data_IF_777506277272
#
_entry.id   IF_777506277272
#
_cell.length_a   1.000
_cell.length_b   1.000
_cell.length_c   1.000
_cell.angle_alpha   90.00
_cell.angle_beta   90.00
_cell.angle_gamma   90.00
#
_symmetry.space_group_name_H-M   'P 1'
#
loop_
_entity.id
_entity.type
_entity.pdbx_description
1 polymer ?
#
# COMPACT_ATOMS: atom_id res chain seq x y z
N UNK A 1 -5.53 -16.45 -20.55
CA UNK A 1 -5.14 -15.61 -19.52
C UNK A 1 -6.96 -14.61 -19.78
N UNK A 2 -7.35 -14.16 -18.40
CA UNK A 2 -8.99 -13.41 -18.83
C UNK A 2 -8.65 -11.62 -18.81
N UNK A 3 -9.08 -11.29 -20.09
CA UNK A 3 -8.51 -9.69 -20.56
C UNK A 3 -8.63 -8.96 -19.04
N UNK A 4 -9.20 -9.67 -17.99
CA UNK A 4 -9.37 -8.47 -16.59
C UNK A 4 -7.94 -8.97 -15.95
N UNK A 5 -7.87 -9.86 -16.16
CA UNK A 5 -6.21 -10.24 -15.14
C UNK A 5 -5.00 -9.34 -16.26
N UNK A 6 -5.28 -9.47 -17.23
CA UNK A 6 -4.15 -9.03 -17.98
C UNK A 6 -4.87 -7.28 -17.69
N UNK A 7 -5.77 -6.66 -17.62
CA UNK A 7 -5.93 -5.13 -17.27
C UNK A 7 -5.27 -4.79 -15.74
N UNK A 8 -5.32 -5.95 -14.47
CA UNK A 8 -4.81 -5.95 -13.48
C UNK A 8 -3.19 -6.02 -13.47
N UNK A 9 -2.89 -6.73 -14.26
CA UNK A 9 -1.46 -6.67 -14.80
C UNK A 9 -0.82 -5.04 -15.15
N UNK A 10 -1.16 -4.85 -16.12
CA UNK A 10 -0.88 -4.05 -16.18
C UNK A 10 -0.92 -2.17 -15.52
N UNK A 11 -2.18 -2.35 -14.95
CA UNK A 11 -2.30 -1.10 -13.93
C UNK A 11 -1.63 -1.21 -12.42
N UNK A 12 -0.83 -2.48 -12.02
CA UNK A 12 -0.02 -3.19 -11.27
C UNK A 12 1.22 -2.22 -11.64
N UNK A 13 1.96 -2.80 -12.86
CA UNK A 13 2.90 -2.35 -13.23
C UNK A 13 3.55 -1.11 -13.67
N UNK A 14 2.06 -0.16 -13.97
CA UNK A 14 2.17 1.31 -14.63
C UNK A 14 2.42 1.79 -12.87
N UNK A 15 1.36 1.20 -11.73
CA UNK A 15 1.75 1.56 -10.55
C UNK A 15 3.07 1.30 -9.68
N UNK A 16 4.06 0.49 -10.24
CA UNK A 16 5.07 0.09 -9.61
C UNK A 16 5.71 1.44 -10.55
N UNK A 17 5.70 1.67 -11.53
CA UNK A 17 6.82 2.53 -12.55
C UNK A 17 6.55 3.73 -11.40
N UNK A 18 5.25 4.14 -10.87
CA UNK A 18 5.23 5.46 -10.90
C UNK A 18 6.31 5.39 -8.89
N UNK A 19 5.72 4.35 -8.25
CA UNK A 19 6.31 4.15 -7.22
C UNK A 19 7.83 4.25 -7.44
N UNK A 20 8.49 3.62 -8.16
CA UNK A 20 9.92 3.55 -8.30
C UNK A 20 10.29 4.64 -8.72
N UNK A 21 10.13 5.67 -9.16
CA UNK A 21 10.48 6.99 -9.58
C UNK A 21 10.23 8.11 -8.12
N UNK A 22 9.91 7.79 -6.97
CA UNK A 22 9.52 8.29 -5.69
C UNK A 22 10.95 8.20 -4.99
N UNK A 23 11.57 8.87 -4.27
CA UNK A 23 12.66 9.24 -3.02
C UNK A 23 12.32 7.69 -2.28
N UNK A 24 13.59 6.96 -1.45
CA UNK A 24 13.16 6.37 -0.44
C UNK A 24 12.77 6.77 0.39
N UNK A 25 12.74 7.90 0.78
CA UNK A 25 12.33 8.47 2.55
C UNK A 25 10.56 8.69 2.35
N UNK A 26 10.18 9.21 0.68
CA UNK A 26 8.45 9.48 0.64
C UNK A 26 8.18 8.25 0.58
N UNK A 27 8.82 6.52 0.25
CA UNK A 27 7.89 5.19 0.21
C UNK A 27 8.36 5.09 1.64
N UNK A 28 8.92 5.69 2.17
CA UNK A 28 9.11 4.99 4.09
C UNK A 28 8.26 5.81 4.60
N UNK A 29 8.16 7.03 4.30
CA UNK A 29 6.56 7.84 4.55
C UNK A 29 5.77 7.31 4.54
N UNK A 30 5.20 7.47 3.08
CA UNK A 30 4.15 6.33 2.78
C UNK A 30 3.82 5.01 3.27
N UNK A 31 4.67 4.18 3.14
CA UNK A 31 4.46 2.82 4.50
C UNK A 31 3.78 2.48 5.16
N UNK A 32 4.83 4.13 6.55
CA UNK A 32 4.47 4.27 7.58
C UNK A 32 2.72 4.72 8.01
N UNK A 33 2.65 5.79 6.81
CA UNK A 33 1.23 6.35 6.44
C UNK A 33 -0.02 5.32 6.46
N UNK A 34 0.44 4.06 5.20
CA UNK A 34 0.02 2.91 5.49
C UNK A 34 -0.36 1.99 6.49
N UNK A 35 0.52 1.93 7.45
CA UNK A 35 0.53 1.26 8.54
C UNK A 35 -0.59 2.08 9.39
N UNK A 36 -0.64 3.42 9.52
CA UNK A 36 -1.21 4.09 10.46
C UNK A 36 -2.77 3.99 10.06
N UNK A 37 -2.98 4.14 8.71
CA UNK A 37 -4.71 4.07 7.99
C UNK A 37 -4.90 2.91 8.54
N UNK A 38 -3.90 1.87 8.57
CA UNK A 38 -4.53 0.21 9.11
C UNK A 38 -5.26 0.52 10.23
N UNK A 39 -4.26 0.78 10.91
CA UNK A 39 -4.68 0.55 13.00
C UNK A 39 -5.72 1.28 13.22
N UNK A 40 -5.54 2.85 12.33
CA UNK A 40 -6.84 3.66 12.65
C UNK A 40 -8.29 3.20 11.74
N UNK A 41 -8.20 2.12 11.02
CA UNK A 41 -9.28 1.47 10.72
C UNK A 41 -9.88 0.78 11.49
N UNK A 42 -9.02 -0.56 12.34
CA UNK A 42 -9.16 -1.11 13.18
C UNK A 42 -9.83 -0.72 14.77
N UNK A 43 -9.21 0.60 14.71
CA UNK A 43 -9.47 1.33 16.14
C UNK A 43 -11.01 1.56 16.09
N UNK A 44 -11.59 2.38 14.70
CA UNK A 44 -12.32 2.58 14.53
C UNK A 44 -13.09 1.52 14.24
N UNK A 45 -13.56 0.37 13.95
CA UNK A 45 -13.85 -0.73 13.48
C UNK A 45 -14.58 -1.19 15.34
N UNK A 46 -13.30 -1.19 15.65
CA UNK A 46 -13.87 -1.43 17.30
C UNK A 46 -14.38 -0.50 18.19
N UNK A 47 -14.30 0.14 17.67
CA UNK A 47 -15.49 1.88 18.59
C UNK A 47 -16.34 2.63 17.94
N UNK A 48 -17.05 1.63 16.79
CA UNK A 48 -18.02 1.93 16.03
C UNK A 48 -19.33 2.19 16.89
N UNK A 49 -19.70 2.89 16.70
CA UNK A 49 -20.46 4.27 17.33
C UNK A 49 -22.05 4.45 16.28
N UNK A 50 -21.74 4.30 14.51
CA UNK A 50 -22.59 4.78 13.98
C UNK A 50 -21.96 4.01 12.50
N UNK A 51 -23.44 4.17 11.96
CA UNK A 51 -23.26 3.16 10.56
C UNK A 51 -22.26 3.40 9.65
N UNK A 52 -21.87 5.10 9.43
CA UNK A 52 -20.42 5.41 9.16
C UNK A 52 -19.45 4.72 8.96
N UNK A 53 -19.15 4.59 10.81
CA UNK A 53 -17.84 3.98 11.29
C UNK A 53 -17.78 2.65 10.59
N UNK A 54 -18.84 1.60 10.36
CA UNK A 54 -18.72 0.59 9.86
C UNK A 54 -18.21 0.31 7.79
N UNK A 55 -18.91 1.92 7.77
CA UNK A 55 -18.21 1.48 6.28
C UNK A 55 -16.78 2.12 6.28
N UNK A 56 -16.45 3.40 6.55
CA UNK A 56 -15.07 3.68 6.79
C UNK A 56 -13.83 2.81 7.24
N UNK A 57 -14.45 1.99 8.10
CA UNK A 57 -13.29 1.60 9.50
C UNK A 57 -12.56 0.24 7.88
N UNK A 58 -13.73 -0.29 6.94
CA UNK A 58 -12.52 -1.39 5.75
C UNK A 58 -11.63 -0.44 5.04
N UNK A 59 -12.39 0.66 4.49
CA UNK A 59 -11.68 1.30 3.82
C UNK A 59 -10.11 1.85 4.04
N UNK A 60 -9.99 2.35 5.31
CA UNK A 60 -9.19 2.65 6.03
C UNK A 60 -8.56 1.42 6.01
N UNK A 61 -8.65 -0.03 6.44
CA UNK A 61 -8.15 -0.77 6.44
C UNK A 61 -7.68 -1.38 5.73
N UNK A 62 -8.31 -1.79 4.45
CA UNK A 62 -7.83 -1.70 3.25
C UNK A 62 -6.45 -1.19 2.58
N UNK A 63 -7.39 0.30 2.33
CA UNK A 63 -6.35 1.38 2.02
C UNK A 63 -5.22 1.72 2.16
N UNK A 64 -5.10 1.21 3.58
CA UNK A 64 -3.72 1.23 4.65
C UNK A 64 -2.80 0.07 4.03
N UNK A 65 -3.26 -0.90 4.08
CA UNK A 65 -2.31 -2.26 3.87
C UNK A 65 -1.99 -1.97 2.37
N UNK A 66 -2.47 -1.59 1.51
CA UNK A 66 -2.40 -1.36 -0.14
C UNK A 66 -0.80 -0.83 0.29
N UNK A 67 -1.24 0.88 0.44
CA UNK A 67 -0.55 1.87 0.66
C UNK A 67 1.00 1.37 1.48
N UNK A 68 1.16 0.43 2.27
CA UNK A 68 1.99 0.08 3.14
C UNK A 68 2.79 -1.44 2.07
N UNK A 69 1.88 -2.26 1.80
CA UNK A 69 2.66 -3.08 1.19
C UNK A 69 3.45 -2.76 -0.37
N UNK A 70 2.75 -1.67 -0.93
CA UNK A 70 2.72 -1.39 -2.58
C UNK A 70 4.22 -0.16 -2.25
N UNK A 71 4.56 0.28 -1.29
CA UNK A 71 5.29 1.12 -1.09
C UNK A 71 7.35 0.46 -0.45
N UNK A 72 6.64 -0.79 0.31
CA UNK A 72 7.28 -1.96 0.94
C UNK A 72 8.10 -2.83 -0.06
N UNK A 73 7.40 -3.42 -1.28
CA UNK A 73 8.13 -3.51 -2.31
C UNK A 73 8.81 -3.17 -3.19
N UNK A 74 8.80 -2.20 -3.17
CA UNK A 74 9.52 -1.22 -3.67
C UNK A 74 10.91 -0.97 -3.19
N UNK A 75 10.59 -0.53 -1.74
CA UNK A 75 11.61 -0.86 -1.10
C UNK A 75 12.82 -1.93 -1.06
N UNK A 76 11.99 -3.05 -0.49
CA UNK A 76 12.74 -4.26 -0.86
C UNK A 76 13.63 -4.99 -1.92
N UNK A 77 12.84 -4.29 -3.49
CA UNK A 77 13.73 -4.21 -4.90
C UNK A 77 14.93 -3.40 -4.67
N UNK A 78 14.77 -2.37 -4.23
CA UNK A 78 15.92 -1.24 -4.08
C UNK A 78 17.12 -1.72 -3.19
N UNK A 79 16.69 -2.94 -2.06
CA UNK A 79 17.50 -2.92 -1.02
C UNK A 79 18.33 -4.58 -1.71
N UNK A 80 17.69 -5.36 -1.98
CA UNK A 80 18.39 -6.48 -2.96
C UNK A 80 18.92 -5.77 -4.29
N UNK A 81 18.17 -4.78 -4.81
CA UNK A 81 19.94 -4.45 -6.35
C UNK A 81 21.00 -3.79 -6.05
N UNK A 82 21.35 -3.19 -4.26
CA UNK A 82 21.96 -3.05 -3.87
C UNK A 82 23.02 -4.07 -3.22
N UNK A 83 22.72 -5.09 -2.95
CA UNK A 83 23.10 -6.42 -2.31
C UNK A 83 23.58 -6.92 -3.14
N UNK A 84 22.84 -7.04 -4.56
CA UNK A 84 23.34 -7.91 -5.43
C UNK A 84 24.51 -7.64 -6.32
N UNK A 85 24.81 -6.52 -6.47
CA UNK A 85 25.47 -5.40 -6.89
C UNK A 85 27.23 -4.90 -6.53
N UNK A 86 27.34 -5.41 -5.21
CA UNK A 86 28.26 -5.36 -4.55
C UNK A 86 29.44 -6.95 -4.34
#
# INVERSE_FOLDING_TARGET
MSRIIDWIDRDNARTDAILASRPTSWLVLRALFGVALTAKGVALAMHATTGWHYAVAPLLFAGGIMFAFESVKILVARVESRTSGG
#
